data_IF_081111176517
#
_entry.id   IF_081111176517
#
_cell.length_a   1.000
_cell.length_b   1.000
_cell.length_c   1.000
_cell.angle_alpha   90.00
_cell.angle_beta   90.00
_cell.angle_gamma   90.00
#
_symmetry.space_group_name_H-M   'P 1'
#
loop_
_entity.id
_entity.type
_entity.pdbx_description
1 polymer ?
#
# COMPACT_ATOMS: atom_id res chain seq x y z
N UNK A 1 6.50 9.85 22.57
CA UNK A 1 5.58 10.66 21.55
C UNK A 1 5.09 9.33 20.46
N UNK A 2 3.95 8.62 20.44
CA UNK A 2 3.26 7.76 19.43
C UNK A 2 4.53 7.85 18.20
N UNK A 3 4.23 6.85 17.14
CA UNK A 3 4.23 7.02 15.88
C UNK A 3 3.86 6.37 15.01
N UNK A 4 3.04 6.57 13.90
CA UNK A 4 1.66 5.84 13.14
C UNK A 4 2.60 5.69 11.76
N UNK A 5 2.81 4.17 10.96
CA UNK A 5 3.24 4.54 10.20
C UNK A 5 1.88 3.78 9.41
N UNK A 6 1.78 4.08 7.87
CA UNK A 6 0.65 3.58 7.22
C UNK A 6 1.04 3.38 5.90
N UNK A 7 0.64 2.52 5.80
CA UNK A 7 1.14 1.38 5.11
C UNK A 7 0.19 0.96 3.90
N UNK A 8 0.52 1.26 2.83
CA UNK A 8 -0.56 0.96 1.30
C UNK A 8 -0.54 -0.51 1.02
N UNK A 9 -1.54 -0.71 -0.10
CA UNK A 9 -1.09 -2.25 -1.19
C UNK A 9 -0.48 -2.04 -2.30
N UNK A 10 -0.26 -3.00 -3.08
CA UNK A 10 -0.09 -3.41 -4.28
C UNK A 10 -0.68 -1.90 -5.09
N UNK A 11 0.66 -1.15 -5.83
CA UNK A 11 0.22 0.17 -6.53
C UNK A 11 -0.30 0.77 -6.01
N UNK A 12 -0.21 1.35 -4.68
CA UNK A 12 -1.02 1.86 -3.89
C UNK A 12 0.31 3.09 -3.45
N UNK A 13 -0.30 4.71 -3.61
CA UNK A 13 0.73 5.61 -2.59
C UNK A 13 0.05 6.37 -1.59
N UNK A 14 0.82 7.24 -0.51
CA UNK A 14 0.48 7.57 0.08
C UNK A 14 -1.29 8.42 0.35
N UNK A 15 -1.34 9.17 -0.85
CA UNK A 15 -2.39 9.58 -1.14
C UNK A 15 -3.49 9.09 -1.38
N UNK A 16 -3.18 7.99 -1.74
CA UNK A 16 -4.77 7.22 -1.67
C UNK A 16 -5.59 6.70 -0.29
N UNK A 17 -4.53 7.23 0.96
CA UNK A 17 -4.92 7.16 2.53
C UNK A 17 -6.64 8.25 2.12
N UNK A 18 -6.71 8.99 1.09
CA UNK A 18 -7.51 10.56 0.96
C UNK A 18 -7.78 11.13 2.42
N UNK A 19 -8.57 11.35 3.30
CA UNK A 19 -8.92 12.27 4.14
C UNK A 19 -8.54 11.32 5.48
N UNK A 20 -8.81 10.06 5.17
CA UNK A 20 -8.08 9.18 6.21
C UNK A 20 -7.02 9.11 7.09
N UNK A 21 -5.97 9.77 6.42
CA UNK A 21 -4.35 9.94 7.45
C UNK A 21 -4.56 11.34 8.14
N UNK A 22 -5.15 12.12 7.42
CA UNK A 22 -5.41 13.36 8.41
C UNK A 22 -6.94 13.20 9.39
N UNK A 23 -7.64 12.52 9.26
CA UNK A 23 -8.91 12.20 10.07
C UNK A 23 -8.15 11.13 11.61
N UNK A 24 -7.57 10.76 10.81
CA UNK A 24 -6.59 9.29 12.09
C UNK A 24 -5.60 10.61 13.05
N UNK A 25 -4.96 11.26 12.26
CA UNK A 25 -4.14 12.51 12.41
C UNK A 25 -4.89 12.73 13.92
N UNK A 26 -6.08 13.49 13.54
CA UNK A 26 -6.84 14.50 14.12
C UNK A 26 -7.72 13.42 15.44
N UNK A 27 -7.83 11.98 15.07
CA UNK A 27 -8.08 11.21 16.11
C UNK A 27 -7.17 10.90 17.21
N UNK A 28 -6.19 11.26 17.09
CA UNK A 28 -4.60 10.62 17.60
C UNK A 28 -3.80 12.03 17.75
N UNK A 29 -4.37 12.88 18.55
CA UNK A 29 -2.98 14.59 18.33
C UNK A 29 -2.07 14.42 19.00
N UNK A 30 -1.50 13.34 20.20
CA UNK A 30 -0.93 12.76 20.96
C UNK A 30 0.41 12.00 20.12
N UNK A 31 0.05 11.59 18.92
CA UNK A 31 0.83 10.92 18.04
C UNK A 31 0.89 11.55 16.88
N UNK A 32 2.25 10.67 16.39
CA UNK A 32 3.06 11.56 14.78
C UNK A 32 2.44 10.54 13.77
N UNK A 33 1.31 10.73 12.84
CA UNK A 33 1.23 10.07 11.61
C UNK A 33 1.86 10.10 10.13
N UNK A 34 2.62 9.02 9.86
CA UNK A 34 3.38 9.06 8.86
C UNK A 34 2.99 8.20 7.43
N UNK A 35 2.00 8.69 6.40
CA UNK A 35 1.71 8.00 5.41
C UNK A 35 3.31 7.36 4.05
N UNK A 36 4.00 6.24 4.45
CA UNK A 36 4.89 5.72 3.83
C UNK A 36 4.44 5.70 2.63
N UNK A 37 5.49 5.57 1.27
CA UNK A 37 5.34 4.87 0.14
C UNK A 37 6.20 3.94 0.13
N UNK A 38 5.36 2.77 -0.67
CA UNK A 38 6.74 1.40 -0.52
C UNK A 38 7.34 1.99 -2.46
N UNK A 39 8.80 1.38 -2.27
CA UNK A 39 9.59 1.55 -3.09
C UNK A 39 8.70 1.35 -4.74
N UNK A 40 8.82 1.81 -5.66
CA UNK A 40 7.81 1.89 -6.71
C UNK A 40 6.59 2.56 -7.09
N UNK A 41 6.35 3.29 -5.98
CA UNK A 41 4.35 3.60 -5.43
C UNK A 41 5.35 5.31 -4.85
N UNK A 42 4.03 5.93 -4.94
CA UNK A 42 4.11 7.81 -4.95
C UNK A 42 5.56 8.19 -5.09
N UNK A 43 5.91 9.32 -4.03
CA UNK A 43 7.21 9.88 -3.83
C UNK A 43 9.00 8.73 -4.52
N UNK A 44 8.30 7.20 -4.04
CA UNK A 44 9.45 6.54 -4.24
C UNK A 44 9.38 5.88 -5.66
N UNK A 45 8.40 6.41 -6.52
CA UNK A 45 7.83 5.68 -8.19
C UNK A 45 9.12 5.47 -8.79
N UNK A 46 10.09 6.45 -8.61
CA UNK A 46 11.38 6.21 -9.76
C UNK A 46 11.96 4.96 -9.43
N UNK A 47 12.09 4.62 -7.84
CA UNK A 47 13.15 3.68 -7.56
C UNK A 47 12.14 1.92 -7.73
N UNK A 48 13.03 1.07 -7.82
CA UNK A 48 12.98 -0.28 -8.31
C UNK A 48 11.97 -0.56 -7.16
N UNK A 49 10.59 -1.11 -6.96
CA UNK A 49 10.47 -2.35 -6.39
C UNK A 49 11.49 -3.51 -5.58
N UNK A 50 11.58 -3.78 -4.60
CA UNK A 50 12.05 -4.65 -4.14
C UNK A 50 11.28 -6.43 -4.32
N UNK A 51 11.88 -7.41 -4.68
CA UNK A 51 11.97 -8.39 -5.13
C UNK A 51 11.24 -9.16 -3.89
N UNK A 52 11.11 -8.71 -3.18
CA UNK A 52 10.81 -9.50 -1.59
C UNK A 52 10.57 -9.18 -0.71
N UNK A 53 9.52 -8.91 0.55
CA UNK A 53 8.96 -8.40 1.84
C UNK A 53 9.95 -7.76 2.05
N UNK A 54 11.28 -8.80 2.26
CA UNK A 54 12.12 -8.34 3.44
C UNK A 54 13.01 -6.85 2.81
N UNK A 55 13.17 -6.98 1.65
CA UNK A 55 13.62 -5.39 1.25
C UNK A 55 12.66 -4.71 1.09
N UNK A 56 11.38 -5.17 0.94
CA UNK A 56 10.13 -3.79 1.73
C UNK A 56 10.43 -2.98 2.82
N UNK A 57 11.00 -4.40 3.53
CA UNK A 57 11.24 -3.59 5.41
C UNK A 57 12.41 -2.72 5.10
N UNK A 58 13.36 -3.48 4.69
CA UNK A 58 14.47 -2.59 4.74
C UNK A 58 14.61 -1.24 3.99
N UNK A 59 13.59 -0.89 2.77
CA UNK A 59 13.60 0.02 2.11
C UNK A 59 12.67 1.12 3.10
N UNK A 60 11.39 0.38 3.69
CA UNK A 60 10.94 1.44 4.54
C UNK A 60 11.75 2.20 6.24
N UNK A 61 12.35 0.91 6.41
CA UNK A 61 13.39 1.35 7.34
C UNK A 61 14.58 2.44 7.12
N UNK A 62 14.87 2.60 5.52
CA UNK A 62 15.92 3.52 5.65
C UNK A 62 15.31 4.70 4.95
N UNK A 63 14.28 4.61 4.34
CA UNK A 63 13.20 5.82 4.15
C UNK A 63 13.01 7.10 5.34
N UNK A 64 12.61 6.05 6.54
CA UNK A 64 11.84 6.92 7.79
C UNK A 64 13.33 6.98 8.73
N UNK A 65 14.75 6.50 9.04
CA UNK A 65 16.00 6.71 8.77
C UNK A 65 15.81 8.11 8.22
N UNK A 66 16.06 8.29 6.99
CA UNK A 66 16.30 9.52 6.18
C UNK A 66 15.60 10.81 6.46
N UNK A 67 14.27 10.24 6.32
CA UNK A 67 13.24 11.50 7.23
C UNK A 67 13.73 11.85 8.43
N UNK A 68 14.48 11.04 9.39
CA UNK A 68 14.41 11.22 10.68
C UNK A 68 13.54 10.65 11.64
N UNK A 69 12.77 9.83 11.33
CA UNK A 69 11.50 9.30 11.99
C UNK A 69 12.46 8.08 12.98
N UNK A 70 12.23 8.45 14.14
CA UNK A 70 12.76 7.16 14.82
C UNK A 70 11.88 5.99 15.62
N UNK A 71 11.91 4.40 15.49
CA UNK A 71 10.94 3.49 15.93
C UNK A 71 11.48 4.28 17.26
N UNK A 72 10.59 3.25 18.12
CA UNK A 72 8.92 2.54 17.86
C UNK A 72 8.42 2.49 17.46
N UNK A 73 7.82 1.83 16.32
CA UNK A 73 6.53 2.14 15.22
C UNK A 73 4.92 1.11 15.55
N UNK A 74 3.85 2.13 15.73
CA UNK A 74 2.58 1.41 15.57
C UNK A 74 2.35 1.02 13.85
N UNK A 75 1.83 0.42 13.30
CA UNK A 75 2.09 0.12 11.92
C UNK A 75 0.65 -0.23 11.39
N UNK A 76 0.01 0.93 10.91
CA UNK A 76 -1.68 0.89 10.34
C UNK A 76 -1.36 0.52 8.86
N UNK A 77 -1.74 -1.07 8.70
CA UNK A 77 -0.89 -1.48 7.13
C UNK A 77 -2.08 -2.20 6.17
N UNK A 78 -2.40 -2.24 5.13
CA UNK A 78 -3.12 -2.98 4.35
C UNK A 78 -2.74 -3.33 2.90
N UNK A 79 -3.15 -4.95 2.64
CA UNK A 79 -2.48 -5.87 2.00
C UNK A 79 -1.69 -6.32 1.64
N UNK A 80 -0.87 -6.09 0.46
CA UNK A 80 0.91 -5.45 0.49
C UNK A 80 1.65 -5.37 1.40
N UNK A 81 0.99 -3.63 2.18
CA UNK A 81 1.34 -3.38 3.00
C UNK A 81 1.76 -4.03 4.47
N UNK A 82 0.37 -4.76 4.78
CA UNK A 82 0.36 -5.66 5.78
C UNK A 82 1.24 -6.76 5.81
N UNK A 83 1.62 -7.48 4.56
CA UNK A 83 2.71 -8.09 4.82
C UNK A 83 4.03 -7.74 5.01
N UNK A 84 4.10 -6.73 4.70
CA UNK A 84 5.92 -5.66 4.93
C UNK A 84 5.96 -5.26 6.86
N UNK A 85 4.48 -4.77 6.82
CA UNK A 85 4.32 -5.17 8.02
C UNK A 85 4.46 -6.19 9.35
N UNK A 86 3.58 -7.41 8.69
CA UNK A 86 4.27 -8.95 9.48
C UNK A 86 5.54 -9.36 9.42
N UNK A 87 6.22 -8.86 8.36
CA UNK A 87 7.47 -9.08 8.33
C UNK A 87 8.20 -7.98 8.97
N UNK A 88 7.93 -6.90 9.12
CA UNK A 88 8.90 -6.13 10.31
C UNK A 88 8.49 -6.63 11.47
N UNK A 89 7.82 -6.56 12.40
CA UNK A 89 7.05 -7.42 13.26
C UNK A 89 7.93 -8.49 13.81
N UNK A 90 8.29 -9.21 12.86
CA UNK A 90 8.84 -10.62 12.80
C UNK A 90 10.66 -10.75 12.82
N UNK A 91 10.95 -9.54 11.99
CA UNK A 91 12.81 -9.29 12.12
C UNK A 91 13.25 -7.86 12.46
N UNK A 92 12.57 -7.67 13.27
CA UNK A 92 12.44 -6.53 14.14
C UNK A 92 11.71 -6.09 15.10
N UNK A 93 11.23 -6.92 15.78
CA UNK A 93 9.67 -6.80 17.12
C UNK A 93 10.12 -5.66 17.51
N UNK A 94 11.59 -5.12 18.37
CA UNK A 94 12.32 -3.80 19.27
C UNK A 94 11.26 -2.68 18.28
N UNK A 95 10.96 -2.40 17.37
CA UNK A 95 11.04 -1.26 16.36
C UNK A 95 9.33 -1.48 16.34
N UNK A 96 8.65 -2.34 16.72
CA UNK A 96 7.21 -2.50 16.75
C UNK A 96 6.43 -2.54 17.86
N UNK A 97 5.57 -1.39 18.47
CA UNK A 97 4.60 -1.31 18.97
C UNK A 97 3.74 -2.50 19.29
N UNK A 98 3.21 -2.53 17.93
CA UNK A 98 1.68 -3.23 17.53
C UNK A 98 1.23 -2.63 16.01
N UNK A 99 0.75 -3.68 15.61
CA UNK A 99 0.15 -3.63 14.06
C UNK A 99 -1.65 -3.70 14.08
N UNK A 100 -1.89 -2.74 12.88
CA UNK A 100 -3.49 -2.91 12.38
C UNK A 100 -3.24 -3.71 11.11
N UNK A 101 -3.65 -4.89 10.81
CA UNK A 101 -3.24 -5.42 9.64
C UNK A 101 -4.69 -5.60 8.81
N UNK A 102 -5.11 -5.22 7.64
CA UNK A 102 -6.23 -4.49 7.06
C UNK A 102 -6.71 -5.60 5.67
N UNK A 103 -7.29 -6.75 5.29
CA UNK A 103 -7.16 -6.86 4.17
C UNK A 103 -5.95 -7.47 3.59
N UNK A 104 -5.70 -8.26 4.20
CA UNK A 104 -4.30 -9.32 4.09
C UNK A 104 -4.39 -10.83 3.97
N UNK A 105 -3.09 -11.81 3.54
CA UNK A 105 -3.13 -13.02 3.81
C UNK A 105 -1.67 -13.20 3.47
N UNK A 106 -1.14 -14.31 4.07
CA UNK A 106 0.20 -15.02 4.19
C UNK A 106 0.19 -16.27 4.23
N UNK A 107 1.50 -16.47 3.46
CA UNK A 107 1.84 -17.80 3.70
C UNK A 107 2.16 -17.88 5.22
N UNK A 108 2.04 -19.41 5.34
CA UNK A 108 1.36 -20.55 4.80
C UNK A 108 -0.59 -20.90 4.98
N UNK A 109 -0.73 -19.82 5.93
CA UNK A 109 -2.42 -19.66 6.42
C UNK A 109 -2.80 -19.52 5.10
N UNK A 110 -2.77 -18.99 3.45
CA UNK A 110 -3.82 -18.47 2.04
C UNK A 110 -2.73 -19.35 1.74
N UNK A 111 -3.04 -20.26 0.36
CA UNK A 111 -2.54 -20.19 -0.21
C UNK A 111 -3.04 -19.34 -1.62
N UNK A 112 -2.03 -18.96 -2.57
CA UNK A 112 -2.02 -18.04 -3.45
C UNK A 112 -3.13 -17.58 -3.77
N UNK A 113 -4.15 -18.30 -4.53
CA UNK A 113 -5.26 -18.59 -4.97
C UNK A 113 -6.27 -18.04 -4.59
N UNK A 114 -6.20 -17.85 -3.02
CA UNK A 114 -7.12 -17.22 -2.09
C UNK A 114 -6.84 -15.44 -1.88
N UNK A 115 -5.78 -15.31 -2.40
CA UNK A 115 -5.21 -14.02 -2.11
C UNK A 115 -5.71 -12.78 -3.16
N UNK A 116 -6.35 -13.35 -4.02
CA UNK A 116 -6.92 -13.17 -5.68
C UNK A 116 -8.15 -13.61 -6.29
N UNK A 117 -9.53 -13.22 -5.41
CA UNK A 117 -10.62 -13.81 -6.59
C UNK A 117 -10.08 -14.57 -7.98
N UNK A 118 -10.34 -15.87 -8.18
CA UNK A 118 -10.34 -16.09 -9.53
C UNK A 118 -10.77 -15.67 -10.60
N UNK A 119 -12.43 -14.93 -10.15
CA UNK A 119 -13.02 -13.79 -11.15
C UNK A 119 -12.41 -12.97 -11.22
N UNK A 120 -11.51 -12.62 -11.03
CA UNK A 120 -10.64 -11.15 -10.66
C UNK A 120 -9.39 -11.44 -12.02
N UNK A 121 -9.10 -12.67 -12.22
CA UNK A 121 -7.66 -12.67 -12.77
C UNK A 121 -7.66 -12.28 -13.97
N UNK A 122 -8.78 -12.24 -15.14
CA UNK A 122 -8.73 -11.69 -16.19
C UNK A 122 -8.88 -10.47 -16.51
N UNK A 123 -9.67 -9.85 -15.63
CA UNK A 123 -9.65 -8.50 -15.22
C UNK A 123 -7.99 -7.99 -14.96
N UNK A 124 -7.59 -8.64 -13.84
CA UNK A 124 -6.08 -7.63 -13.75
C UNK A 124 -4.69 -8.54 -14.75
N UNK A 125 -5.39 -9.36 -15.55
CA UNK A 125 -4.62 -9.52 -17.04
C UNK A 125 -4.32 -8.65 -17.71
N UNK A 126 -5.78 -7.91 -17.81
CA UNK A 126 -6.07 -7.03 -19.12
C UNK A 126 -5.23 -5.91 -18.92
N UNK A 127 -5.47 -5.65 -17.38
CA UNK A 127 -4.84 -4.17 -16.79
C UNK A 127 -3.07 -4.34 -17.75
N UNK A 128 -2.42 -5.48 -17.12
CA UNK A 128 -1.19 -5.50 -17.63
C UNK A 128 -0.28 -5.82 -18.91
N UNK A 129 -1.76 -6.50 -19.83
CA UNK A 129 -1.61 -6.85 -21.44
C UNK A 129 -1.59 -5.66 -21.99
N UNK A 130 -2.60 -4.96 -21.94
CA UNK A 130 -3.50 -3.33 -22.32
C UNK A 130 -3.45 -2.51 -21.39
N UNK A 131 -2.24 -2.15 -20.85
CA UNK A 131 -2.84 -0.69 -19.82
C UNK A 131 -3.72 0.27 -20.69
N UNK A 132 -4.77 0.27 -19.49
CA UNK A 132 -5.82 1.33 -20.05
C UNK A 132 -5.48 2.90 -19.24
N UNK A 133 -6.22 3.67 -19.61
CA UNK A 133 -5.91 4.59 -19.11
C UNK A 133 -5.89 4.94 -17.95
N UNK A 134 -5.71 5.67 -17.26
CA UNK A 134 -5.60 6.05 -15.09
C UNK A 134 -6.75 5.87 -14.83
N UNK A 135 -8.10 6.25 -15.90
CA UNK A 135 -9.23 6.35 -15.25
C UNK A 135 -9.95 4.93 -15.53
N UNK A 136 -9.38 4.15 -16.75
CA UNK A 136 -10.44 2.87 -16.54
C UNK A 136 -9.25 1.98 -15.26
N UNK A 137 -7.97 2.67 -14.76
CA UNK A 137 -7.35 1.00 -13.87
C UNK A 137 -8.75 1.92 -12.92
N UNK A 138 -8.85 2.56 -12.01
CA UNK A 138 -9.12 2.88 -10.73
C UNK A 138 -10.34 2.69 -10.81
N UNK A 139 -10.94 3.02 -11.92
CA UNK A 139 -12.59 2.24 -11.43
C UNK A 139 -12.94 0.74 -12.05
N UNK A 140 -11.79 0.10 -12.36
CA UNK A 140 -11.55 -1.20 -11.85
C UNK A 140 -11.06 -1.82 -10.48
N UNK A 141 -10.73 -1.10 -9.94
CA UNK A 141 -9.73 -1.06 -8.60
C UNK A 141 -11.02 -0.61 -7.68
N UNK A 142 -11.43 0.29 -7.91
CA UNK A 142 -12.58 0.45 -7.14
C UNK A 142 -14.11 -0.56 -7.18
N UNK A 143 -14.47 -1.19 -8.64
CA UNK A 143 -15.20 -2.21 -8.51
C UNK A 143 -14.84 -3.66 -7.81
N UNK A 144 -13.45 -3.93 -7.94
CA UNK A 144 -13.02 -5.20 -7.15
C UNK A 144 -13.01 -5.02 -6.13
N UNK A 145 -12.69 -3.65 -5.61
CA UNK A 145 -12.77 -3.46 -3.89
C UNK A 145 -13.47 -2.74 -3.02
N UNK A 146 -13.87 -2.58 -3.78
CA UNK A 146 -15.88 -1.99 -2.59
C UNK A 146 -16.92 -2.21 -2.68
N UNK A 147 -17.31 -2.81 -1.64
CA UNK A 147 -19.00 -2.66 -1.99
C UNK A 147 -19.96 -2.01 -2.02
N UNK A 148 -19.97 -0.39 -1.72
CA UNK A 148 -20.27 0.42 -2.39
C UNK A 148 -21.15 0.60 -3.32
N UNK A 149 -22.73 0.81 -3.50
CA UNK A 149 -23.20 0.70 -4.32
C UNK A 149 -23.77 1.35 -5.53
N UNK A 150 -22.50 2.42 -5.68
CA UNK A 150 -22.10 3.12 -6.68
C UNK A 150 -20.65 3.57 -6.25
N UNK A 151 -20.27 3.98 -7.97
CA UNK A 151 -18.96 4.69 -7.70
C UNK A 151 -18.86 6.17 -6.82
N UNK A 152 -17.73 5.83 -6.23
CA UNK A 152 -17.69 7.80 -5.63
C UNK A 152 -16.78 8.78 -6.81
N UNK A 153 -17.30 8.91 -7.25
CA UNK A 153 -15.96 9.73 -8.43
C UNK A 153 -15.28 10.51 -7.95
N UNK A 154 -15.30 11.74 -6.76
CA UNK A 154 -14.85 12.13 -6.38
C UNK A 154 -13.31 11.33 -5.68
N UNK A 155 -13.66 10.31 -5.25
CA UNK A 155 -12.58 9.36 -4.66
C UNK A 155 -11.80 9.01 -6.08
N UNK A 156 -12.41 8.24 -7.31
CA UNK A 156 -11.72 8.10 -8.08
C UNK A 156 -10.90 9.06 -8.95
N UNK A 157 -11.13 10.45 -8.75
CA UNK A 157 -10.87 10.87 -9.86
C UNK A 157 -9.83 11.56 -8.89
N UNK A 158 -9.66 11.46 -7.42
CA UNK A 158 -8.53 11.93 -6.44
C UNK A 158 -6.95 10.72 -7.05
N UNK A 159 -7.86 9.05 -7.39
CA UNK A 159 -6.64 8.10 -7.38
C UNK A 159 -6.21 8.30 -9.12
N UNK A 160 -7.03 8.44 -9.65
CA UNK A 160 -6.29 9.26 -11.17
C UNK A 160 -5.64 10.03 -11.05
N UNK A 161 -5.71 10.97 -10.66
CA UNK A 161 -4.98 12.37 -10.18
C UNK A 161 -3.56 11.61 -9.57
N UNK A 162 -3.50 11.05 -8.35
CA UNK A 162 -2.39 10.72 -7.82
C UNK A 162 -1.75 9.75 -8.70
N UNK A 163 -2.08 8.89 -9.51
CA UNK A 163 -1.72 7.69 -10.80
C UNK A 163 -1.02 8.43 -11.67
N UNK A 164 -1.63 9.82 -12.43
CA UNK A 164 -1.22 10.31 -13.63
C UNK A 164 0.19 11.48 -13.13
N UNK A 165 0.17 11.74 -11.50
CA UNK A 165 1.34 12.06 -11.42
C UNK A 165 2.26 11.62 -11.14
N UNK A 166 2.21 10.41 -10.60
CA UNK A 166 3.36 9.59 -10.46
C UNK A 166 3.00 8.18 -10.72
N UNK A 167 3.10 7.70 -11.74
CA UNK A 167 2.72 6.36 -11.92
C UNK A 167 3.40 5.22 -12.12
N UNK A 168 2.68 4.36 -11.60
CA UNK A 168 3.48 2.97 -11.62
C UNK A 168 3.73 2.06 -12.49
N UNK A 169 5.60 2.04 -12.85
CA UNK A 169 5.99 1.11 -13.81
C UNK A 169 5.28 -0.13 -13.80
N UNK A 170 4.65 -1.01 -15.13
CA UNK A 170 4.59 -2.17 -14.91
C UNK A 170 5.48 -3.32 -14.53
N UNK A 171 6.88 -2.93 -14.87
CA UNK A 171 8.04 -3.77 -14.00
C UNK A 171 7.82 -3.59 -12.15
N UNK A 172 7.79 -2.75 -12.17
CA UNK A 172 7.27 -2.25 -10.13
C UNK A 172 5.62 -2.78 -9.77
N UNK A 173 4.71 -2.82 -10.38
CA UNK A 173 3.72 -3.38 -10.64
C UNK A 173 3.65 -5.06 -10.29
N UNK A 174 4.44 -5.85 -11.48
CA UNK A 174 5.02 -6.75 -11.53
C UNK A 174 5.47 -7.48 -10.54
N UNK A 175 6.74 -6.88 -9.55
CA UNK A 175 7.72 -7.04 -8.56
C UNK A 175 6.97 -6.68 -7.61
N UNK A 176 6.05 -6.44 -7.07
CA UNK A 176 4.87 -6.22 -5.81
C UNK A 176 3.78 -6.95 -5.85
N UNK A 177 3.88 -8.11 -6.84
CA UNK A 177 3.05 -9.36 -6.56
C UNK A 177 4.19 -10.58 -5.92
N UNK A 178 5.05 -10.53 -5.22
CA UNK A 178 5.69 -11.27 -4.15
C UNK A 178 5.08 -12.24 -3.34
#
# INVERSE_FOLDING_TARGET
MDTWILLRGLTREASHWGAFAGDFQTALPQAKVVALDLPGNGQLHALPSPLTVQGMVAACRAELARQGVLPPFHLFAMSLGAMVATEWARTAPEEIRGCVLVNTSFRPFSPFFHRLRPRNYAALLGLVLHPPSADAIERTVWRLTSNAPGPRTAVIDDWVAARTRRPVSAINALRQLV
#
